data_IF_654976505703
#
_entry.id   IF_654976505703
#
_cell.length_a   1.000
_cell.length_b   1.000
_cell.length_c   1.000
_cell.angle_alpha   90.00
_cell.angle_beta   90.00
_cell.angle_gamma   90.00
#
_symmetry.space_group_name_H-M   'P 1'
#
loop_
_entity.id
_entity.type
_entity.pdbx_description
1 polymer ?
#
# COMPACT_ATOMS: atom_id res chain seq x y z
N UNK A 1 -11.62 -3.63 -16.36
CA UNK A 1 -10.14 -3.53 -16.55
C UNK A 1 -10.22 -3.12 -14.57
N UNK A 2 -10.77 -1.95 -14.32
CA UNK A 2 -10.47 -1.65 -13.28
C UNK A 2 -11.12 -2.73 -11.91
N UNK A 3 -12.15 -3.23 -11.84
CA UNK A 3 -13.23 -3.98 -11.30
C UNK A 3 -12.22 -5.09 -11.46
N UNK A 4 -11.81 -5.72 -11.94
CA UNK A 4 -11.11 -7.03 -12.02
C UNK A 4 -9.54 -6.78 -11.57
N UNK A 5 -8.97 -5.86 -11.54
CA UNK A 5 -7.89 -5.76 -10.93
C UNK A 5 -7.90 -5.60 -9.94
N UNK A 6 -9.14 -4.81 -9.30
CA UNK A 6 -9.58 -4.83 -7.88
C UNK A 6 -9.63 -5.92 -6.95
N UNK A 7 -10.58 -6.82 -8.10
CA UNK A 7 -10.83 -8.06 -7.19
C UNK A 7 -9.49 -9.08 -7.36
N UNK A 8 -8.32 -8.48 -8.21
CA UNK A 8 -7.25 -9.96 -7.78
C UNK A 8 -6.43 -9.27 -7.25
N UNK A 9 -6.45 -7.85 -7.16
CA UNK A 9 -5.24 -7.51 -5.55
C UNK A 9 -5.87 -7.44 -4.61
N UNK A 10 -7.13 -7.47 -4.30
CA UNK A 10 -7.85 -8.27 -3.25
C UNK A 10 -7.34 -9.65 -2.54
N UNK A 11 -7.76 -10.56 -4.11
CA UNK A 11 -7.61 -11.76 -3.77
C UNK A 11 -6.07 -12.27 -3.30
N UNK A 12 -5.00 -11.91 -3.80
CA UNK A 12 -3.73 -12.04 -4.01
C UNK A 12 -2.88 -11.13 -2.64
N UNK A 13 -3.70 -9.85 -2.13
CA UNK A 13 -2.85 -9.00 -1.28
C UNK A 13 -3.00 -9.17 0.65
N UNK A 14 -4.67 -9.11 0.27
CA UNK A 14 -5.12 -9.66 1.37
C UNK A 14 -4.64 -10.56 2.23
N UNK A 15 -4.78 -11.93 1.97
CA UNK A 15 -3.87 -12.97 2.03
C UNK A 15 -2.58 -12.69 2.59
N UNK A 16 -1.73 -12.17 1.89
CA UNK A 16 -0.68 -11.99 1.92
C UNK A 16 -0.08 -10.91 3.09
N UNK A 17 -1.06 -10.21 3.67
CA UNK A 17 -0.98 -9.01 4.36
C UNK A 17 -1.46 -9.60 5.96
N UNK A 18 -2.46 -10.74 5.52
CA UNK A 18 -3.11 -11.30 7.00
C UNK A 18 -1.63 -12.70 6.97
N UNK A 19 -0.95 -13.23 6.36
CA UNK A 19 0.16 -14.26 6.65
C UNK A 19 1.03 -13.28 7.26
N UNK A 20 1.70 -12.53 6.80
CA UNK A 20 3.07 -11.63 7.15
C UNK A 20 2.43 -10.48 8.60
N UNK A 21 1.95 -10.55 8.65
CA UNK A 21 0.94 -10.40 9.99
C UNK A 21 1.27 -11.90 11.00
N UNK A 22 0.88 -12.30 10.73
CA UNK A 22 0.67 -13.80 11.45
C UNK A 22 2.34 -14.02 11.59
N UNK A 23 3.20 -13.72 10.78
CA UNK A 23 5.27 -13.81 10.87
C UNK A 23 5.28 -13.18 12.35
N UNK A 24 4.60 -11.75 11.71
CA UNK A 24 5.37 -10.72 12.92
C UNK A 24 5.33 -11.16 14.28
N UNK A 25 3.72 -11.52 14.60
CA UNK A 25 3.79 -11.46 15.81
C UNK A 25 4.38 -13.66 15.96
N UNK A 26 4.25 -14.32 15.44
CA UNK A 26 4.99 -15.48 15.70
C UNK A 26 6.17 -15.12 15.99
N UNK A 27 7.01 -14.58 14.99
CA UNK A 27 8.41 -14.04 15.66
C UNK A 27 8.47 -13.24 17.30
N UNK A 28 7.75 -12.74 17.53
CA UNK A 28 7.57 -12.07 18.62
C UNK A 28 7.60 -12.75 19.54
N UNK A 29 6.29 -13.90 19.33
CA UNK A 29 6.35 -14.79 20.53
C UNK A 29 6.99 -15.76 20.31
N UNK A 30 8.11 -16.05 19.82
CA UNK A 30 8.95 -17.46 19.39
C UNK A 30 10.69 -15.90 20.13
N UNK A 31 10.47 -14.85 20.33
CA UNK A 31 11.41 -14.20 20.48
C UNK A 31 12.95 -14.37 19.89
N UNK A 32 12.71 -14.34 18.23
CA UNK A 32 13.62 -14.24 17.55
C UNK A 32 14.47 -13.23 17.74
N UNK A 33 15.84 -13.69 16.72
CA UNK A 33 16.73 -12.48 16.79
C UNK A 33 16.10 -10.98 16.44
N UNK A 34 16.30 -10.16 16.54
CA UNK A 34 15.97 -8.93 16.35
C UNK A 34 16.14 -8.61 14.79
N UNK A 35 17.27 -8.61 14.16
CA UNK A 35 17.46 -8.59 12.88
C UNK A 35 16.33 -9.08 12.17
N UNK A 36 15.95 -10.88 12.50
CA UNK A 36 14.56 -11.56 11.82
C UNK A 36 13.42 -10.76 11.89
N UNK A 37 12.91 -10.12 13.08
CA UNK A 37 11.72 -10.00 13.44
C UNK A 37 11.62 -8.30 12.76
N UNK A 38 12.85 -7.76 12.33
CA UNK A 38 13.13 -6.03 11.81
C UNK A 38 12.44 -6.16 9.94
N UNK A 39 13.35 -7.61 9.86
CA UNK A 39 12.87 -8.18 8.42
C UNK A 39 10.85 -8.29 7.94
N UNK A 40 10.62 -9.43 9.02
CA UNK A 40 9.20 -9.58 8.83
C UNK A 40 8.31 -7.96 8.83
N UNK A 41 9.05 -7.32 9.54
CA UNK A 41 8.06 -6.04 10.08
C UNK A 41 8.25 -4.93 8.52
N UNK A 42 9.52 -4.80 8.28
CA UNK A 42 9.83 -4.54 6.72
C UNK A 42 8.98 -4.37 5.47
N UNK A 43 8.65 -5.89 5.67
CA UNK A 43 8.13 -6.58 4.68
C UNK A 43 6.90 -6.59 4.95
N UNK A 44 6.19 -6.42 5.62
CA UNK A 44 4.45 -6.07 6.10
C UNK A 44 4.90 -4.58 5.85
N UNK A 45 5.21 -3.63 6.26
CA UNK A 45 4.90 -1.97 5.79
C UNK A 45 5.25 -1.84 4.28
N UNK A 46 5.96 -2.47 3.94
CA UNK A 46 6.45 -2.74 2.14
C UNK A 46 4.63 -2.97 1.49
N UNK A 47 4.50 -4.31 2.07
CA UNK A 47 2.87 -4.54 1.16
C UNK A 47 2.22 -3.76 1.41
N UNK A 48 1.74 -3.68 2.79
CA UNK A 48 0.86 -2.49 3.09
C UNK A 48 0.59 -0.94 2.30
N UNK A 49 1.69 -0.82 2.14
CA UNK A 49 2.48 0.52 1.94
C UNK A 49 1.70 0.91 0.12
N UNK A 50 2.16 -0.70 -0.07
CA UNK A 50 1.99 -0.92 -1.49
C UNK A 50 0.47 -0.70 -2.18
N UNK A 51 -0.35 -1.50 -0.84
CA UNK A 51 -1.78 -1.91 -1.11
C UNK A 51 -2.33 -0.18 -1.27
N UNK A 52 -1.92 0.27 0.14
CA UNK A 52 -2.32 1.84 0.42
C UNK A 52 -2.28 2.72 -1.06
N UNK A 53 -1.03 2.73 -1.63
CA UNK A 53 -0.71 3.62 -3.06
C UNK A 53 -1.59 3.62 -3.86
N UNK A 54 -2.04 1.61 -4.03
CA UNK A 54 -2.79 1.23 -4.95
C UNK A 54 -4.32 1.84 -4.83
N UNK A 55 -4.86 2.06 -3.57
CA UNK A 55 -5.85 2.07 -3.69
C UNK A 55 -6.10 3.84 -3.54
N UNK A 56 -5.14 4.13 -3.08
CA UNK A 56 -5.18 5.54 -3.65
C UNK A 56 -5.91 5.92 -4.98
N UNK A 57 -4.62 5.24 -5.64
CA UNK A 57 -4.57 5.61 -7.41
C UNK A 57 -5.80 5.13 -7.92
N UNK A 58 -6.26 4.17 -7.60
CA UNK A 58 -7.76 3.27 -7.64
C UNK A 58 -8.92 4.45 -7.92
N UNK A 59 -8.98 4.96 -7.18
CA UNK A 59 -9.72 6.60 -6.75
C UNK A 59 -9.90 7.47 -7.55
N UNK A 60 -8.25 7.80 -8.75
CA UNK A 60 -8.22 8.60 -9.15
C UNK A 60 -9.12 8.46 -10.62
N UNK A 61 -10.05 9.36 -11.19
CA UNK A 61 -10.61 9.43 -12.16
C UNK A 61 -9.54 8.89 -13.72
N UNK A 62 -10.06 7.87 -14.48
CA UNK A 62 -9.00 7.79 -15.55
C UNK A 62 -8.35 8.76 -16.70
N UNK A 63 -9.44 9.62 -16.54
CA UNK A 63 -8.88 10.91 -17.64
C UNK A 63 -8.02 11.50 -16.56
N UNK A 64 -7.98 11.82 -14.94
CA UNK A 64 -6.78 12.41 -14.74
C UNK A 64 -5.39 11.61 -14.47
N UNK A 65 -6.14 10.40 -14.22
CA UNK A 65 -4.61 9.57 -14.43
C UNK A 65 -3.58 9.27 -15.90
N UNK A 66 -4.56 9.11 -16.21
CA UNK A 66 -3.94 9.37 -18.06
C UNK A 66 -2.98 10.79 -18.39
N UNK A 67 -3.76 11.87 -17.51
CA UNK A 67 -3.02 12.87 -18.08
C UNK A 67 -1.75 13.38 -16.91
N UNK A 68 -2.28 12.28 -15.79
CA UNK A 68 -0.60 12.57 -14.68
C UNK A 68 0.29 12.00 -15.64
N UNK A 69 0.10 10.91 -16.10
CA UNK A 69 0.66 9.39 -16.89
C UNK A 69 1.30 10.56 -18.24
N UNK A 70 0.85 10.80 -18.46
CA UNK A 70 0.83 11.36 -20.09
C UNK A 70 2.67 12.97 -19.70
N UNK A 71 1.82 13.73 -18.40
CA UNK A 71 2.60 14.30 -17.93
C UNK A 71 4.30 14.04 -17.31
N UNK A 72 4.21 12.99 -17.04
CA UNK A 72 5.60 12.15 -16.72
C UNK A 72 6.53 12.77 -15.94
N UNK A 73 6.61 13.06 -14.91
CA UNK A 73 7.26 14.38 -14.07
C UNK A 73 7.30 15.49 -13.77
N UNK A 74 6.09 16.15 -14.69
CA UNK A 74 6.12 17.40 -14.52
C UNK A 74 5.23 18.50 -13.58
N UNK A 75 4.59 17.14 -12.65
CA UNK A 75 3.76 18.17 -11.51
C UNK A 75 4.23 18.01 -10.52
N UNK A 76 4.43 19.52 -10.24
CA UNK A 76 4.58 19.90 -8.56
C UNK A 76 3.52 19.13 -7.89
N UNK A 77 3.74 18.64 -7.18
CA UNK A 77 2.24 18.03 -5.74
C UNK A 77 2.50 18.63 -4.83
N UNK A 78 1.84 19.83 -5.43
CA UNK A 78 0.90 21.23 -4.77
C UNK A 78 -0.72 20.63 -5.29
N UNK A 79 -0.91 19.74 -4.58
CA UNK A 79 -2.61 19.52 -4.58
C UNK A 79 -2.45 18.67 -3.43
N UNK A 80 -3.54 20.38 -2.80
CA UNK A 80 -3.89 20.24 -1.43
C UNK A 80 -5.36 19.30 -1.36
N UNK A 81 -4.98 18.15 -1.16
CA UNK A 81 -5.94 16.72 -0.63
C UNK A 81 -5.24 16.49 1.02
N UNK A 82 -4.13 17.24 1.49
CA UNK A 82 -3.94 17.32 2.92
C UNK A 82 -4.45 18.53 3.39
N UNK A 83 -5.88 18.51 3.52
CA UNK A 83 -6.23 20.09 4.36
C UNK A 83 -7.72 19.80 4.71
N UNK A 84 -7.86 19.03 5.65
CA UNK A 84 -9.03 19.38 6.88
C UNK A 84 -9.26 18.35 7.38
N UNK A 85 -9.18 17.89 8.78
CA UNK A 85 -9.32 18.69 10.22
C UNK A 85 -9.22 17.67 11.62
N UNK A 86 -8.59 17.43 12.21
CA UNK A 86 -9.12 18.19 13.49
C UNK A 86 -9.68 18.07 13.92
N UNK A 87 -9.94 17.30 14.93
CA UNK A 87 -10.78 16.99 16.63
C UNK A 87 -9.90 16.25 17.21
#
# INVERSE_FOLDING_TARGET
IRIILGERMHREVQPTIEILKKCVDEAEATNEEEEVRERFESLLDCVQTLNTAYEQIREIPTGVLVKLVKLGGKIPVKLGLFSKGSA
#
